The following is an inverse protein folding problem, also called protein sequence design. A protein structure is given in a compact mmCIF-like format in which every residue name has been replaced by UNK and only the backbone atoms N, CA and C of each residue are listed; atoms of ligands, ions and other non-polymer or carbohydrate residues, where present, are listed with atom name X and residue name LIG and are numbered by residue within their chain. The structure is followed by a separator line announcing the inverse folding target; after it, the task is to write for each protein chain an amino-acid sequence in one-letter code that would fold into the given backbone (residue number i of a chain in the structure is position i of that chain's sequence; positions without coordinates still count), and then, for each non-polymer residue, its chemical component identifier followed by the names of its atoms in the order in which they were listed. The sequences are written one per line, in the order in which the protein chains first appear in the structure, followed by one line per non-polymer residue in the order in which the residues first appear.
data_IF_311061819552
#
_entry.id   IF_311061819552
#
_cell.length_a   1.000
_cell.length_b   1.000
_cell.length_c   1.000
_cell.angle_alpha   90.00
_cell.angle_beta   90.00
_cell.angle_gamma   90.00
#
_symmetry.space_group_name_H-M   'P 1'
#
loop_
_entity.id
_entity.type
_entity.pdbx_description
1 polymer ?
#
# COMPACT_ATOMS: atom_id res chain seq x y z
N UNK A 1 15.77 10.25 0.83
CA UNK A 1 16.05 9.38 2.12
C UNK A 1 18.18 9.57 2.15
N UNK A 2 17.74 9.36 3.38
CA UNK A 2 19.23 9.57 3.91
C UNK A 2 20.72 8.51 3.02
N UNK A 3 21.90 8.69 2.59
CA UNK A 3 22.91 7.89 2.25
C UNK A 3 23.18 6.99 3.49
N UNK A 4 23.24 7.35 4.50
CA UNK A 4 24.25 7.31 5.73
C UNK A 4 24.32 5.72 6.76
N UNK A 5 24.52 5.16 6.39
CA UNK A 5 25.20 3.82 7.37
C UNK A 5 23.97 3.37 8.30
N UNK A 6 24.26 4.70 9.45
CA UNK A 6 23.72 4.67 10.42
C UNK A 6 22.70 4.60 10.76
N UNK A 7 22.37 3.71 11.54
CA UNK A 7 20.56 3.30 11.91
C UNK A 7 20.24 4.29 12.39
N UNK A 8 20.45 5.04 13.32
CA UNK A 8 20.09 6.27 14.39
C UNK A 8 19.25 7.32 13.10
N UNK A 9 20.44 7.58 11.86
CA UNK A 9 20.18 8.89 11.10
C UNK A 9 18.65 8.28 9.78
N UNK A 10 18.81 6.61 9.60
CA UNK A 10 17.79 6.21 9.17
C UNK A 10 16.86 5.98 9.42
N UNK A 11 15.88 6.00 10.61
CA UNK A 11 15.12 5.56 11.58
C UNK A 11 14.57 7.54 11.89
N UNK A 12 15.39 8.14 12.10
CA UNK A 12 15.40 10.24 12.07
C UNK A 12 14.49 10.38 10.47
N UNK A 13 15.52 9.82 9.91
CA UNK A 13 15.09 10.19 8.59
C UNK A 13 13.33 9.94 7.82
N UNK A 14 13.29 8.49 8.11
CA UNK A 14 12.18 8.34 8.17
C UNK A 14 10.93 8.62 8.70
N UNK A 15 10.96 8.47 10.03
CA UNK A 15 10.24 9.42 10.97
C UNK A 15 9.80 10.62 10.86
N UNK A 16 10.72 11.77 10.31
CA UNK A 16 10.38 13.03 10.00
C UNK A 16 10.68 13.54 8.22
N UNK A 17 10.03 12.54 7.47
CA UNK A 17 10.37 12.93 6.26
C UNK A 17 8.67 13.69 5.71
N UNK A 18 8.60 14.50 5.14
CA UNK A 18 7.65 15.25 5.03
C UNK A 18 6.22 13.95 3.93
N UNK A 19 5.34 14.55 3.54
CA UNK A 19 4.23 13.58 2.99
C UNK A 19 4.52 13.72 1.68
N UNK A 20 4.78 13.98 1.07
CA UNK A 20 5.76 13.39 -0.47
C UNK A 20 6.19 12.53 -0.91
N UNK A 21 7.25 12.43 0.27
CA UNK A 21 8.55 11.30 0.35
C UNK A 21 7.72 9.72 0.91
N UNK A 22 6.71 10.18 1.97
CA UNK A 22 6.15 8.65 2.11
C UNK A 22 5.11 7.92 1.62
N UNK A 23 4.86 8.90 1.05
CA UNK A 23 3.85 8.57 -0.68
C UNK A 23 4.71 7.16 -1.11
N UNK A 24 6.53 6.97 -1.25
CA UNK A 24 7.33 6.26 -1.99
C UNK A 24 6.94 4.86 -0.98
N UNK A 25 6.61 5.23 0.64
CA UNK A 25 6.87 3.98 1.56
C UNK A 25 5.34 3.06 2.07
N UNK A 26 4.54 3.73 1.19
CA UNK A 26 2.88 3.24 1.02
C UNK A 26 2.96 2.25 -0.34
N UNK A 27 4.00 1.70 -0.77
CA UNK A 27 4.24 1.38 -2.57
C UNK A 27 3.72 -0.17 -2.15
N UNK A 28 2.64 -0.67 -2.88
CA UNK A 28 2.60 -2.88 -2.56
C UNK A 28 3.16 -3.47 -3.89
N UNK A 29 3.47 -4.51 -3.83
CA UNK A 29 3.86 -5.40 -4.49
C UNK A 29 2.61 -5.49 -5.84
N UNK A 30 2.60 -5.59 -7.28
CA UNK A 30 1.93 -6.27 -7.86
C UNK A 30 1.41 -7.65 -8.27
N UNK A 31 0.38 -8.31 -8.50
CA UNK A 31 0.50 -9.30 -8.36
C UNK A 31 1.39 -9.42 -10.15
N UNK A 32 1.41 -11.01 -10.61
CA UNK A 32 2.42 -11.73 -11.52
C UNK A 32 1.71 -11.01 -12.96
N UNK A 33 0.88 -10.82 -13.22
CA UNK A 33 -0.18 -10.77 -14.42
C UNK A 33 -0.11 -9.07 -14.76
N UNK A 34 -0.09 -8.44 -13.27
CA UNK A 34 0.07 -6.56 -13.93
C UNK A 34 1.58 -6.57 -14.16
N UNK A 35 2.77 -7.11 -13.08
CA UNK A 35 3.60 -7.26 -13.29
C UNK A 35 4.50 -7.08 -14.77
N UNK A 36 3.60 -7.84 -15.61
CA UNK A 36 3.91 -8.41 -16.84
C UNK A 36 3.31 -7.42 -17.32
N UNK A 37 2.03 -6.56 -17.66
CA UNK A 37 1.25 -5.96 -18.14
C UNK A 37 2.31 -4.81 -17.80
N UNK A 38 2.74 -3.59 -16.52
CA UNK A 38 3.25 -2.73 -16.94
C UNK A 38 4.72 -2.61 -16.61
N UNK A 39 5.67 -3.87 -16.48
CA UNK A 39 6.58 -3.83 -16.61
C UNK A 39 7.05 -3.52 -15.06
N UNK A 40 6.63 -3.48 -14.19
CA UNK A 40 7.01 -2.60 -12.68
C UNK A 40 6.33 -3.90 -11.51
N UNK A 41 7.27 -3.86 -10.19
CA UNK A 41 7.39 -4.27 -9.14
C UNK A 41 6.55 -3.81 -8.36
N UNK A 42 6.27 -2.75 -8.08
CA UNK A 42 5.71 -2.38 -6.82
C UNK A 42 5.07 -1.04 -7.26
N UNK A 43 3.72 -0.06 -6.82
CA UNK A 43 3.36 0.99 -7.11
C UNK A 43 3.01 1.50 -5.69
N UNK A 44 2.72 2.84 -5.96
CA UNK A 44 1.97 3.48 -4.34
C UNK A 44 0.63 3.24 -4.67
N UNK A 45 -0.12 2.36 -3.09
CA UNK A 45 -1.41 1.95 -3.27
C UNK A 45 -2.23 3.48 -3.21
N UNK A 46 -3.58 3.21 -3.54
CA UNK A 46 -4.51 3.90 -3.60
C UNK A 46 -5.77 3.88 -3.06
N UNK A 47 -6.92 4.59 -2.76
CA UNK A 47 -8.10 4.87 -2.57
C UNK A 47 -8.74 4.32 -3.96
N UNK A 48 -9.54 3.09 -3.49
CA UNK A 48 -10.25 2.13 -4.67
C UNK A 48 -9.67 0.75 -5.71
N UNK A 49 -8.24 1.25 -5.10
CA UNK A 49 -6.83 -0.40 -5.58
C UNK A 49 -7.83 -1.74 -4.72
N UNK A 50 -7.39 -2.67 -5.33
CA UNK A 50 -8.00 -3.87 -4.64
C UNK A 50 -6.73 -4.80 -4.58
N UNK A 51 -6.79 -5.21 -3.48
CA UNK A 51 -5.53 -5.79 -2.51
C UNK A 51 -6.00 -6.85 -1.70
N UNK A 52 -5.01 -7.92 -1.88
CA UNK A 52 -4.98 -9.04 -1.06
C UNK A 52 -4.05 -9.28 -0.36
N UNK A 53 -4.12 -9.40 0.94
CA UNK A 53 -3.24 -9.89 2.05
C UNK A 53 -2.22 -10.96 2.58
N UNK A 54 -1.29 -10.87 1.91
CA UNK A 54 -0.28 -12.24 1.95
C UNK A 54 0.12 -12.31 3.11
N UNK A 55 0.37 -11.39 4.32
CA UNK A 55 1.02 -11.75 5.61
C UNK A 55 0.02 -11.02 6.54
N UNK A 56 0.02 -11.57 8.02
CA UNK A 56 -1.03 -11.09 8.85
C UNK A 56 -1.63 -12.27 9.49
N UNK A 57 -2.74 -12.12 10.78
CA UNK A 57 -3.49 -12.78 11.30
C UNK A 57 -4.43 -13.76 10.35
N UNK A 58 -4.14 -15.09 10.93
CA UNK A 58 -5.06 -16.36 10.18
C UNK A 58 -6.25 -15.62 9.17
N UNK A 59 -7.13 -15.20 10.20
CA UNK A 59 -8.10 -14.66 10.04
C UNK A 59 -8.26 -13.31 8.63
N UNK A 60 -7.24 -13.30 8.19
CA UNK A 60 -7.57 -12.05 7.20
C UNK A 60 -6.42 -12.36 5.95
N UNK A 61 -6.00 -13.07 6.43
CA UNK A 61 -4.37 -13.99 5.29
C UNK A 61 -5.40 -14.58 3.70
N UNK A 62 -4.96 -13.79 2.88
CA UNK A 62 -5.25 -14.01 1.74
C UNK A 62 -6.78 -13.54 1.43
N UNK A 63 -7.61 -12.89 2.07
CA UNK A 63 -8.59 -11.89 1.54
C UNK A 63 -8.59 -11.09 0.55
N UNK A 64 -9.42 -10.94 -0.12
CA UNK A 64 -8.94 -9.75 -0.98
C UNK A 64 -10.31 -8.24 -0.66
N UNK A 65 -10.20 -7.71 -1.06
CA UNK A 65 -11.05 -6.36 -0.63
C UNK A 65 -10.23 -5.17 -0.98
N UNK A 66 -10.89 -3.75 -1.22
CA UNK A 66 -10.75 -2.70 -1.82
C UNK A 66 -9.83 -2.29 -0.24
N UNK A 67 -9.12 -0.59 -1.19
CA UNK A 67 -8.84 -0.01 -0.11
C UNK A 67 -9.54 0.87 0.25
N UNK A 68 -9.85 1.41 1.44
CA UNK A 68 -10.68 2.36 2.00
C UNK A 68 -10.36 3.09 1.90
N UNK A 69 -9.06 3.38 2.66
CA UNK A 69 -8.16 4.73 2.62
C UNK A 69 -6.74 4.22 3.07
N UNK A 70 -5.90 5.36 2.64
CA UNK A 70 -4.51 5.25 2.87
C UNK A 70 -4.03 6.84 3.39
N UNK A 71 -3.67 6.37 4.84
CA UNK A 71 -2.84 6.94 5.58
C UNK A 71 -1.07 7.43 5.34
N UNK A 72 -0.69 8.64 5.14
CA UNK A 72 0.65 8.82 4.75
C UNK A 72 1.15 9.13 6.05
N UNK A 73 0.93 9.61 6.96
CA UNK A 73 1.02 10.07 8.22
C UNK A 73 1.68 8.81 9.13
N UNK A 74 0.73 7.72 9.35
CA UNK A 74 1.06 6.37 9.85
C UNK A 74 1.87 5.23 8.42
N UNK A 75 1.98 5.44 7.79
CA UNK A 75 2.14 5.02 6.04
C UNK A 75 1.11 3.49 6.34
N UNK A 76 -0.13 3.75 6.56
CA UNK A 76 -0.81 2.69 7.00
C UNK A 76 -1.98 2.56 6.11
N UNK A 77 -2.43 1.71 5.65
CA UNK A 77 -3.48 1.28 4.28
C UNK A 77 -4.74 0.74 5.72
N UNK A 78 -5.66 1.07 5.28
CA UNK A 78 -7.11 0.40 5.79
C UNK A 78 -7.90 -0.07 4.94
N UNK A 79 -8.00 -1.64 4.61
CA UNK A 79 -8.72 -2.06 3.92
C UNK A 79 -9.85 -2.42 4.41
N UNK A 80 -11.08 -2.55 3.26
CA UNK A 80 -12.51 -2.97 3.73
C UNK A 80 -12.51 -3.99 4.16
N UNK A 81 -13.79 -4.34 4.81
CA UNK A 81 -13.83 -5.84 5.57
C UNK A 81 -12.90 -6.25 6.48
N UNK A 82 -11.65 -5.63 6.91
CA UNK A 82 -10.91 -5.96 7.81
C UNK A 82 -10.81 -5.22 9.20
N UNK A 83 -11.31 -5.82 9.72
CA UNK A 83 -11.86 -4.90 11.22
C UNK A 83 -11.67 -5.99 12.50
N UNK A 84 -11.09 -5.23 13.64
CA UNK A 84 -11.04 -6.09 15.12
C UNK A 84 -12.37 -5.53 15.32
N UNK A 85 -12.66 -6.80 16.69
CA UNK A 85 -14.01 -6.41 17.29
C UNK A 85 -13.34 -6.08 18.76
N UNK A 86 -13.99 -4.64 19.46
CA UNK A 86 -13.86 -4.02 20.19
C UNK A 86 -14.46 -5.20 21.34
N UNK A 87 -14.32 -4.52 23.11
CA UNK A 87 -15.10 -5.26 23.88
C UNK A 87 -16.61 -4.84 24.09
N UNK A 88 -16.40 -3.77 23.14
CA UNK A 88 -18.11 -3.15 23.22
C UNK A 88 -18.79 -3.47 21.85
N UNK A 89 -18.32 -4.40 21.43
CA UNK A 89 -19.30 -5.17 20.34
C UNK A 89 -19.02 -4.42 18.84
N UNK A 90 -18.31 -3.19 18.81
CA UNK A 90 -18.26 -2.12 17.59
C UNK A 90 -16.70 -2.84 17.31
N UNK A 91 -17.13 -2.47 15.78
CA UNK A 91 -15.74 -3.07 14.39
C UNK A 91 -14.94 -1.98 14.64
N UNK A 92 -13.49 -2.13 14.52
CA UNK A 92 -12.43 -1.00 14.31
C UNK A 92 -11.76 -1.53 13.39
N UNK A 93 -11.78 -0.49 11.86
CA UNK A 93 -11.08 -0.65 10.79
C UNK A 93 -9.45 -1.74 11.58
N UNK A 94 -8.37 -2.24 10.90
CA UNK A 94 -7.85 -2.79 11.42
C UNK A 94 -6.68 -1.95 10.17
N UNK A 95 -5.33 -1.27 11.20
CA UNK A 95 -4.03 -0.35 10.16
C UNK A 95 -3.66 -1.83 9.23
N UNK A 96 -3.27 -2.00 8.10
CA UNK A 96 -2.53 -2.67 7.56
C UNK A 96 -0.96 -2.18 7.31
N UNK A 97 0.54 -2.55 7.46
CA UNK A 97 1.24 -2.04 6.43
C UNK A 97 1.04 -2.71 4.63
N UNK A 98 1.33 -1.40 4.00
CA UNK A 98 1.48 -1.83 2.61
C UNK A 98 2.21 -2.98 2.12
N UNK A 99 3.51 -3.04 2.96
CA UNK A 99 4.54 -4.64 2.31
C UNK A 99 4.14 -5.72 2.54
N UNK A 100 2.66 -5.45 3.44
CA UNK A 100 1.90 -6.85 4.12
C UNK A 100 0.87 -7.65 2.46
N UNK A 101 0.71 -6.41 2.16
CA UNK A 101 -0.45 -6.67 1.00
C UNK A 101 0.36 -6.68 -0.80
N UNK A 102 -0.79 -7.75 -1.62
CA UNK A 102 -0.75 -7.63 -3.36
C UNK A 102 -1.16 -6.94 -3.83
N UNK A 103 -1.33 -6.10 -5.03
CA UNK A 103 -2.17 -4.91 -5.50
C UNK A 103 -2.43 -6.28 -6.25
N UNK A 104 -4.12 -6.66 -6.95
CA UNK A 104 -4.58 -7.91 -7.64
C UNK A 104 -5.64 -6.38 -8.79
N UNK A 105 -5.87 -5.94 -8.60
CA UNK A 105 -6.93 -4.90 -9.25
C UNK A 105 -6.46 -3.16 -8.83
N UNK A 106 -5.89 -2.60 -10.17
CA UNK A 106 -5.75 -0.88 -9.46
C UNK A 106 -7.06 -0.22 -9.91
N UNK A 107 -6.74 0.93 -9.47
CA UNK A 107 -8.40 1.89 -9.68
C UNK A 107 -7.18 3.15 -10.45
N UNK A 108 -8.05 3.01 -12.00
CA UNK A 108 -7.30 3.70 -13.12
C UNK A 108 -8.31 5.50 -13.15
N UNK A 109 -9.46 5.13 -12.30
CA UNK A 109 -10.30 7.16 -12.78
C UNK A 109 -9.55 7.93 -13.03
N UNK A 110 -8.35 8.04 -12.45
CA UNK A 110 -7.26 9.15 -12.40
C UNK A 110 -6.29 9.37 -13.45
N UNK A 111 -6.48 10.08 -14.47
CA UNK A 111 -5.90 10.00 -15.58
C UNK A 111 -4.46 10.37 -15.32
N UNK A 112 -3.79 10.80 -14.51
CA UNK A 112 -1.92 10.96 -14.60
C UNK A 112 -1.67 9.62 -13.83
N UNK A 113 -2.69 9.17 -13.33
CA UNK A 113 -2.36 7.75 -12.31
C UNK A 113 -1.84 7.00 -13.90
N UNK A 114 -3.22 6.46 -15.10
CA UNK A 114 -2.82 6.25 -16.19
C UNK A 114 -2.22 6.39 -17.11
N UNK A 115 -1.87 7.39 -17.51
CA UNK A 115 -0.62 8.10 -17.93
C UNK A 115 0.47 7.72 -17.77
N UNK A 116 1.00 7.51 -16.45
CA UNK A 116 1.93 7.31 -16.24
C UNK A 116 2.45 6.15 -15.83
N UNK A 117 0.99 4.83 -15.69
CA UNK A 117 1.38 3.34 -16.05
C UNK A 117 1.46 3.23 -17.03
N UNK A 118 1.01 3.69 -18.37
CA UNK A 118 0.81 3.50 -20.03
C UNK A 118 2.64 3.65 -20.47
N UNK A 119 3.15 5.25 -19.72
CA UNK A 119 4.47 5.26 -20.34
C UNK A 119 5.51 4.07 -20.01
N UNK A 120 5.05 3.47 -18.48
CA UNK A 120 5.86 2.04 -17.92
C UNK A 120 5.64 0.72 -19.00
N UNK A 121 4.15 0.90 -19.54
CA UNK A 121 4.36 -0.38 -20.45
C UNK A 121 5.42 -0.69 -21.60
N UNK A 122 5.67 0.88 -22.23
CA UNK A 122 6.41 1.04 -23.70
C UNK A 122 7.61 0.74 -23.26
N UNK A 123 8.50 0.79 -21.81
CA UNK A 123 9.62 0.44 -21.65
C UNK A 123 10.04 -1.03 -20.84
#
# INVERSE_FOLDING_TARGET
MTTSTKARKQRKARAEAPLHQRKRWVSAHLDSALMSEYNVRSIPVRKGDTVRIIRGAKDFRASEAKVASVDLKSCKIIVENITIPKADGTQKPKPIDPSDVLLTKLDLSDPWRKTKLDSLKEA
#
